data_IF_784634161497
#
_entry.id   IF_784634161497
#
_cell.length_a   1.000
_cell.length_b   1.000
_cell.length_c   1.000
_cell.angle_alpha   90.00
_cell.angle_beta   90.00
_cell.angle_gamma   90.00
#
_symmetry.space_group_name_H-M   'P 1'
#
loop_
_entity.id
_entity.type
_entity.pdbx_description
1 polymer ?
#
# COMPACT_ATOMS: atom_id res chain seq x y z
N UNK A 1 15.87 7.25 9.89
CA UNK A 1 16.83 5.87 9.71
C UNK A 1 16.70 5.23 10.61
N UNK A 2 17.11 4.04 10.38
CA UNK A 2 17.03 2.98 11.48
C UNK A 2 18.23 2.34 11.62
N UNK A 3 18.75 2.27 13.00
CA UNK A 3 20.30 1.54 12.89
C UNK A 3 21.21 1.77 11.85
N UNK A 4 21.07 3.19 10.84
CA UNK A 4 22.29 3.24 10.20
C UNK A 4 21.58 2.93 8.80
N UNK A 5 20.28 2.61 8.59
CA UNK A 5 19.66 2.19 7.50
C UNK A 5 18.37 2.76 6.96
N UNK A 6 18.46 2.62 5.82
CA UNK A 6 17.54 3.51 5.47
C UNK A 6 15.96 2.33 4.67
N UNK A 7 15.21 2.41 5.10
CA UNK A 7 13.77 1.90 5.40
C UNK A 7 12.58 1.93 4.29
N UNK A 8 12.17 1.55 3.45
CA UNK A 8 11.14 1.70 2.09
C UNK A 8 10.03 0.50 2.25
N UNK A 9 8.84 0.98 3.11
CA UNK A 9 7.44 0.26 3.22
C UNK A 9 6.65 0.29 1.58
N UNK A 10 6.48 -0.80 1.62
CA UNK A 10 5.86 -0.80 -0.03
C UNK A 10 4.29 -1.72 0.58
N UNK A 11 3.44 -0.99 0.13
CA UNK A 11 2.06 -1.50 0.79
C UNK A 11 1.19 -1.62 -0.81
N UNK A 12 1.52 -3.08 -1.19
CA UNK A 12 0.56 -3.64 -2.79
C UNK A 12 -0.82 -4.07 -2.12
N UNK A 13 -1.64 -2.76 -3.10
CA UNK A 13 -3.15 -3.39 -2.71
C UNK A 13 -3.61 -2.72 -3.90
N UNK A 14 -4.19 -4.03 -4.36
CA UNK A 14 -4.77 -3.94 -5.92
C UNK A 14 -6.42 -3.45 -5.59
N UNK A 15 -7.42 -3.04 -6.19
CA UNK A 15 -8.63 -3.20 -6.13
C UNK A 15 -9.02 -4.53 -6.17
N UNK A 16 -8.57 -5.51 -7.08
CA UNK A 16 -9.48 -6.37 -7.36
C UNK A 16 -9.31 -7.77 -6.38
N UNK A 17 -9.72 -7.79 -4.96
CA UNK A 17 -9.35 -9.00 -4.12
C UNK A 17 -10.71 -9.96 -4.22
N UNK A 18 -10.30 -10.97 -5.15
CA UNK A 18 -10.82 -12.47 -5.31
C UNK A 18 -12.00 -12.49 -4.14
N UNK A 19 -11.49 -13.06 -2.99
CA UNK A 19 -12.31 -13.62 -1.91
C UNK A 19 -13.30 -12.41 -0.91
N UNK A 20 -12.98 -11.01 -1.45
CA UNK A 20 -13.54 -10.02 -0.73
C UNK A 20 -13.16 -8.45 -1.36
N UNK A 21 -14.15 -8.09 -2.29
CA UNK A 21 -14.00 -7.26 -2.67
C UNK A 21 -13.79 -5.93 -2.08
N UNK A 22 -12.76 -4.82 -2.51
CA UNK A 22 -12.65 -3.89 -1.90
C UNK A 22 -12.15 -3.93 -0.66
N UNK A 23 -11.32 -4.75 -0.28
CA UNK A 23 -10.98 -5.23 1.23
C UNK A 23 -10.08 -4.35 1.99
N UNK A 24 -8.95 -3.49 1.49
CA UNK A 24 -8.79 -2.61 1.39
C UNK A 24 -9.07 -1.50 2.34
N UNK A 25 -9.86 -1.18 1.44
CA UNK A 25 -10.98 0.07 1.75
C UNK A 25 -11.97 -0.68 2.39
N UNK A 26 -12.34 -1.54 2.99
CA UNK A 26 -13.94 -2.48 4.08
C UNK A 26 -13.59 -1.35 5.30
N UNK A 27 -14.52 -0.97 5.73
CA UNK A 27 -14.30 -0.59 7.00
C UNK A 27 -14.19 -1.68 7.93
N UNK A 28 -13.10 -1.78 8.87
CA UNK A 28 -13.43 -1.85 9.80
C UNK A 28 -13.35 -1.49 11.45
N UNK A 29 -14.33 -1.94 12.12
CA UNK A 29 -13.99 -0.96 13.15
C UNK A 29 -13.95 0.50 13.24
N UNK A 30 -14.80 0.87 12.36
CA UNK A 30 -14.89 2.37 11.68
C UNK A 30 -13.56 2.60 11.11
N UNK A 31 -12.73 2.15 10.03
CA UNK A 31 -11.57 2.91 9.86
C UNK A 31 -11.69 1.69 8.64
N UNK A 32 -10.62 2.10 7.27
CA UNK A 32 -10.28 1.28 5.99
C UNK A 32 -9.71 0.31 6.73
N UNK A 33 -9.48 -1.34 5.91
CA UNK A 33 -8.86 -1.61 6.68
C UNK A 33 -6.84 -1.27 6.43
N UNK A 34 -6.79 -0.76 5.12
CA UNK A 34 -5.33 -0.46 5.04
C UNK A 34 -5.12 0.77 6.02
N UNK A 35 -5.51 1.85 6.43
CA UNK A 35 -5.30 2.31 7.67
C UNK A 35 -4.95 1.37 8.47
N UNK A 36 -5.04 0.54 9.47
CA UNK A 36 -4.36 -0.10 10.21
C UNK A 36 -2.83 -0.63 9.84
N UNK A 37 -2.77 -1.15 8.59
CA UNK A 37 -1.62 -1.36 7.81
C UNK A 37 -0.69 0.13 8.29
N UNK A 38 -0.79 1.16 7.70
CA UNK A 38 -0.74 2.08 7.68
C UNK A 38 0.14 3.00 8.93
N UNK A 39 -0.98 2.93 10.00
CA UNK A 39 -0.86 3.29 11.23
C UNK A 39 0.67 2.77 11.89
N UNK A 40 0.15 1.20 11.85
CA UNK A 40 1.19 -0.34 12.51
C UNK A 40 2.68 0.51 11.62
N UNK A 41 2.92 1.07 10.78
CA UNK A 41 4.00 1.37 9.93
C UNK A 41 4.43 2.56 10.54
N UNK A 42 3.38 3.78 10.80
CA UNK A 42 4.04 5.24 11.17
C UNK A 42 4.14 5.07 12.85
N UNK A 43 3.69 4.10 13.64
CA UNK A 43 4.09 3.77 14.99
C UNK A 43 5.26 2.91 15.30
N UNK A 44 5.60 2.26 14.01
CA UNK A 44 6.88 1.55 14.29
C UNK A 44 7.85 2.32 14.29
N UNK A 45 8.22 3.94 13.98
CA UNK A 45 8.96 4.34 13.55
C UNK A 45 10.54 3.80 12.93
N UNK A 46 10.30 2.90 12.05
CA UNK A 46 11.19 2.29 11.84
C UNK A 46 11.35 2.66 9.99
N UNK A 47 10.40 2.81 9.70
CA UNK A 47 10.14 3.59 7.78
C UNK A 47 10.74 5.15 7.72
N UNK A 48 11.13 5.13 6.74
CA UNK A 48 11.93 6.53 6.29
C UNK A 48 10.50 7.01 5.44
N UNK A 49 10.52 6.02 3.88
CA UNK A 49 9.48 6.11 3.87
C UNK A 49 8.19 5.37 3.17
N UNK A 50 6.83 5.41 2.92
CA UNK A 50 5.89 4.59 2.77
C UNK A 50 5.07 4.93 1.20
N UNK A 51 4.88 3.83 0.66
CA UNK A 51 4.34 3.93 -0.64
C UNK A 51 3.41 2.85 -1.01
N UNK A 52 2.35 3.32 -1.43
CA UNK A 52 1.38 2.23 -1.72
C UNK A 52 1.00 2.65 -3.03
N UNK A 53 1.31 0.62 -4.08
CA UNK A 53 0.83 0.58 -5.15
C UNK A 53 -0.26 -0.37 -5.59
N UNK A 54 -0.87 0.51 -6.49
CA UNK A 54 -2.21 0.61 -6.37
C UNK A 54 -3.19 1.02 -7.84
N UNK A 55 -3.89 0.09 -8.34
CA UNK A 55 -5.26 0.31 -9.62
C UNK A 55 -6.26 0.91 -9.13
N UNK A 56 -6.57 2.01 -7.86
CA UNK A 56 -7.80 2.30 -7.46
C UNK A 56 -7.73 3.72 -6.99
N UNK A 57 -8.15 4.46 -7.80
CA UNK A 57 -8.23 5.71 -7.74
C UNK A 57 -8.87 6.23 -5.93
N UNK A 58 -9.30 5.54 -5.61
CA UNK A 58 -10.40 5.88 -3.48
C UNK A 58 -8.80 6.09 -3.00
N UNK A 59 -7.86 4.59 -3.16
CA UNK A 59 -6.78 4.62 -2.59
C UNK A 59 -5.93 5.91 -2.76
N UNK A 60 -6.09 6.06 -4.06
CA UNK A 60 -5.00 7.37 -4.03
C UNK A 60 -5.31 8.55 -3.45
N UNK A 61 -6.78 8.84 -3.70
CA UNK A 61 -6.94 9.96 -3.03
C UNK A 61 -6.84 9.60 -1.10
N UNK A 62 -7.07 8.59 -1.08
CA UNK A 62 -6.44 8.19 0.44
C UNK A 62 -4.90 8.36 0.83
N UNK A 63 -4.04 8.08 -0.25
CA UNK A 63 -2.48 8.37 0.01
C UNK A 63 -2.43 9.74 0.12
N UNK A 64 -3.02 10.30 -0.81
CA UNK A 64 -3.04 12.33 -0.87
C UNK A 64 -3.13 12.74 0.49
N UNK A 65 -4.32 12.23 1.02
CA UNK A 65 -5.06 12.95 2.21
C UNK A 65 -3.82 13.04 3.36
N UNK A 66 -3.03 11.83 3.39
CA UNK A 66 -1.84 11.24 4.68
C UNK A 66 -0.91 11.57 3.84
N UNK A 67 -0.29 12.16 3.30
CA UNK A 67 0.48 12.44 2.55
C UNK A 67 1.67 11.28 2.33
N UNK A 68 1.41 9.52 1.55
CA UNK A 68 2.06 8.81 1.46
C UNK A 68 2.08 8.71 0.30
N UNK A 69 3.30 8.14 -0.28
CA UNK A 69 3.47 8.21 -1.56
C UNK A 69 2.91 7.32 -2.27
N UNK A 70 2.39 7.36 -3.76
CA UNK A 70 1.22 6.90 -4.86
C UNK A 70 2.46 6.08 -5.88
N UNK A 71 2.30 5.19 -5.98
CA UNK A 71 2.59 4.70 -7.74
C UNK A 71 1.21 3.37 -7.82
N UNK A 72 1.17 4.40 -9.24
CA UNK A 72 -0.01 3.74 -10.03
C UNK A 72 0.42 2.29 -10.63
N UNK A 73 -0.12 1.42 -10.20
CA UNK A 73 0.10 0.01 -10.18
C UNK A 73 -0.14 -0.73 -11.81
N UNK A 74 0.79 -1.37 -12.50
CA UNK A 74 0.44 -1.47 -14.17
C UNK A 74 -0.48 -2.61 -13.99
N UNK A 75 -1.41 -2.54 -15.22
CA UNK A 75 -2.19 -3.42 -15.22
C UNK A 75 -1.66 -4.81 -15.18
N UNK A 76 -0.53 -5.54 -15.41
CA UNK A 76 -0.40 -6.97 -15.36
C UNK A 76 0.44 -7.07 -14.38
N UNK A 77 0.33 -5.98 -13.23
CA UNK A 77 0.74 -6.01 -11.60
C UNK A 77 -0.77 -6.19 -11.07
N UNK A 78 -1.53 -5.68 -11.65
CA UNK A 78 -3.00 -6.19 -10.96
C UNK A 78 -3.83 -7.41 -10.99
N UNK A 79 -3.16 -8.43 -11.73
CA UNK A 79 -3.52 -9.39 -11.84
C UNK A 79 -3.49 -10.14 -10.60
N UNK A 80 -4.15 -11.81 -10.68
CA UNK A 80 -3.65 -12.76 -9.31
C UNK A 80 -3.10 -13.06 -9.35
N UNK A 81 -2.37 -13.01 -10.26
CA UNK A 81 -1.11 -14.06 -10.50
C UNK A 81 0.05 -13.45 -10.48
N UNK A 82 0.35 -12.26 -10.69
CA UNK A 82 1.69 -11.45 -10.31
C UNK A 82 2.03 -11.42 -8.84
N UNK A 83 3.95 -11.66 -8.85
CA UNK A 83 4.42 -12.12 -7.91
C UNK A 83 4.51 -10.44 -6.84
N UNK A 84 4.25 -10.76 -5.45
CA UNK A 84 4.44 -9.27 -4.93
C UNK A 84 5.91 -8.98 -5.08
N UNK A 85 6.71 -9.83 -5.60
CA UNK A 85 8.41 -9.21 -5.61
C UNK A 85 7.96 -8.40 -6.90
N UNK A 86 7.27 -9.00 -8.00
CA UNK A 86 7.70 -7.57 -9.02
C UNK A 86 7.08 -6.41 -8.74
N UNK A 87 6.02 -6.32 -8.03
CA UNK A 87 5.64 -5.29 -7.63
C UNK A 87 6.61 -4.26 -6.99
N UNK A 88 7.35 -5.11 -5.76
CA UNK A 88 8.19 -4.82 -4.97
C UNK A 88 9.32 -3.63 -5.91
N UNK A 89 9.90 -4.63 -7.35
CA UNK A 89 10.99 -4.14 -8.36
C UNK A 89 10.50 -2.85 -9.07
N UNK A 90 9.16 -3.05 -9.55
CA UNK A 90 8.21 -1.80 -10.12
C UNK A 90 8.17 -0.41 -9.21
N UNK A 91 8.82 -0.63 -7.53
CA UNK A 91 8.65 0.48 -7.44
C UNK A 91 9.89 1.15 -6.41
N UNK A 92 10.94 0.61 -6.84
CA UNK A 92 12.55 0.72 -6.62
C UNK A 92 13.17 0.93 -7.53
#
# INVERSE_FOLDING_TARGET
MYKGNTFLAVIAARKGSKRLPDKNMMLCNGKPLLWYTIQAIFNSGICDRVVISTDCDIMAKFADCHNIGLIGRPDELATDTADVRDVVVDVC
#
